data_IF_508861371568
#
_entry.id   IF_508861371568
#
_cell.length_a   1.000
_cell.length_b   1.000
_cell.length_c   1.000
_cell.angle_alpha   90.00
_cell.angle_beta   90.00
_cell.angle_gamma   90.00
#
_symmetry.space_group_name_H-M   'P 1'
#
loop_
_entity.id
_entity.type
_entity.pdbx_description
1 polymer ?
#
# COMPACT_ATOMS: atom_id res chain seq x y z
N UNK A 1 32.09 19.55 -32.13
CA UNK A 1 31.57 18.94 -31.43
C UNK A 1 31.27 17.47 -30.91
N UNK A 2 31.91 16.91 -29.99
CA UNK A 2 32.35 15.26 -29.94
C UNK A 2 31.01 14.47 -29.63
N UNK A 3 30.55 14.24 -30.27
CA UNK A 3 29.50 13.40 -30.45
C UNK A 3 29.32 12.63 -29.54
N UNK A 4 30.76 11.54 -29.11
CA UNK A 4 30.85 10.57 -28.26
C UNK A 4 30.66 11.08 -27.08
N UNK A 5 31.27 12.21 -26.59
CA UNK A 5 30.84 12.64 -25.50
C UNK A 5 29.24 13.17 -24.79
N UNK A 6 28.77 13.52 -25.75
CA UNK A 6 27.24 13.65 -25.79
C UNK A 6 26.32 12.49 -25.28
N UNK A 7 26.83 10.87 -26.31
CA UNK A 7 26.16 10.17 -25.80
C UNK A 7 26.36 9.05 -24.78
N UNK A 8 28.03 9.59 -24.50
CA UNK A 8 28.45 8.36 -23.21
C UNK A 8 27.46 9.55 -22.28
N UNK A 9 27.49 10.92 -22.23
CA UNK A 9 26.92 11.61 -21.13
C UNK A 9 25.38 11.39 -20.66
N UNK A 10 24.49 10.86 -21.92
CA UNK A 10 22.91 10.93 -22.04
C UNK A 10 22.87 8.95 -21.25
N UNK A 11 23.53 8.20 -21.84
CA UNK A 11 24.03 6.63 -21.31
C UNK A 11 24.32 6.91 -19.74
N UNK A 12 25.47 7.91 -19.17
CA UNK A 12 25.11 8.39 -17.54
C UNK A 12 23.47 8.36 -17.51
N UNK A 13 23.48 9.41 -17.65
CA UNK A 13 22.25 9.98 -16.73
C UNK A 13 21.20 8.93 -16.75
N UNK A 14 20.73 8.37 -17.81
CA UNK A 14 19.88 7.18 -18.08
C UNK A 14 20.42 6.08 -16.86
N UNK A 15 21.79 5.45 -16.48
CA UNK A 15 22.20 4.70 -15.88
C UNK A 15 21.86 5.65 -14.98
N UNK A 16 22.20 6.58 -14.14
CA UNK A 16 22.13 6.92 -12.74
C UNK A 16 20.21 6.78 -12.51
N UNK A 17 19.49 7.43 -13.16
CA UNK A 17 18.08 7.24 -13.27
C UNK A 17 17.60 5.92 -12.89
N UNK A 18 18.24 5.01 -14.02
CA UNK A 18 17.67 3.27 -13.71
C UNK A 18 18.16 3.37 -12.21
N UNK A 19 19.63 3.02 -11.73
CA UNK A 19 20.27 2.99 -10.35
C UNK A 19 19.43 3.42 -9.39
N UNK A 20 18.89 4.80 -9.50
CA UNK A 20 18.00 5.49 -8.44
C UNK A 20 16.85 4.86 -8.50
N UNK A 21 15.69 4.48 -9.24
CA UNK A 21 14.59 4.09 -9.20
C UNK A 21 14.78 2.22 -8.62
N UNK A 22 16.10 1.79 -8.70
CA UNK A 22 15.96 0.14 -8.22
C UNK A 22 16.83 -0.16 -6.96
N UNK A 23 17.53 1.25 -6.90
CA UNK A 23 18.07 1.15 -5.72
C UNK A 23 17.79 2.21 -4.40
N UNK A 24 17.20 2.98 -4.81
CA UNK A 24 17.08 4.17 -3.87
C UNK A 24 15.53 4.46 -3.56
N UNK A 25 14.98 4.42 -4.09
CA UNK A 25 13.41 4.13 -4.38
C UNK A 25 12.89 3.42 -2.55
N UNK A 26 12.12 4.29 -1.83
CA UNK A 26 11.78 3.61 -0.31
C UNK A 26 10.77 2.95 -0.10
N UNK A 27 10.22 2.90 -1.83
CA UNK A 27 9.02 2.01 -2.00
C UNK A 27 9.04 0.64 -3.16
N UNK A 28 8.29 -0.46 -2.95
CA UNK A 28 8.19 -1.56 -4.01
C UNK A 28 7.24 -2.29 -4.25
N UNK A 29 6.73 -2.04 -5.67
CA UNK A 29 4.99 -3.05 -5.49
C UNK A 29 6.05 -4.37 -5.30
N UNK A 30 5.40 -5.12 -4.79
CA UNK A 30 5.16 -7.04 -4.34
C UNK A 30 4.61 -7.73 -4.80
N UNK A 31 3.26 -7.04 -5.18
CA UNK A 31 2.00 -7.92 -5.97
C UNK A 31 1.87 -6.85 -6.74
N UNK A 32 1.11 -7.04 -7.93
CA UNK A 32 0.50 -6.34 -9.03
C UNK A 32 -1.15 -6.52 -8.93
N UNK A 33 -1.86 -7.70 -8.81
CA UNK A 33 -3.53 -8.07 -8.52
C UNK A 33 -3.12 -9.22 -7.85
N UNK A 34 -4.10 -9.69 -7.25
CA UNK A 34 -4.47 -10.85 -6.59
C UNK A 34 -6.28 -11.09 -6.14
N UNK A 35 -7.02 -12.16 -5.86
CA UNK A 35 -7.81 -12.06 -5.84
C UNK A 35 -7.96 -12.83 -4.64
N UNK A 36 -8.64 -12.43 -3.27
CA UNK A 36 -8.91 -13.55 -2.10
C UNK A 36 -10.05 -14.24 -1.87
N UNK A 37 -10.56 -14.78 -2.80
CA UNK A 37 -11.92 -15.95 -3.03
C UNK A 37 -11.00 -17.48 -3.21
N UNK A 38 -9.88 -17.04 -3.15
CA UNK A 38 -8.66 -18.63 -2.89
C UNK A 38 -7.63 -18.19 -2.02
N UNK A 39 -6.97 -19.38 -1.51
CA UNK A 39 -5.63 -19.31 -0.51
C UNK A 39 -4.46 -18.90 -1.94
N UNK A 40 -3.66 -17.58 -1.35
CA UNK A 40 -2.61 -17.40 -2.21
C UNK A 40 -1.18 -17.74 -1.83
N UNK A 41 -0.48 -17.89 -2.45
CA UNK A 41 0.98 -17.95 -1.58
C UNK A 41 1.07 -16.68 -0.78
N UNK A 42 2.64 -17.53 0.26
CA UNK A 42 2.87 -16.73 1.16
C UNK A 42 4.17 -15.63 0.02
N UNK A 43 3.80 -14.33 0.47
CA UNK A 43 5.34 -13.70 0.09
C UNK A 43 6.36 -13.70 0.50
N UNK A 44 7.83 -13.84 0.37
CA UNK A 44 8.71 -14.45 1.12
C UNK A 44 10.00 -13.35 0.71
N UNK A 45 9.80 -12.60 -0.62
CA UNK A 45 10.18 -11.38 -0.97
C UNK A 45 10.20 -10.00 -0.50
N UNK A 46 10.59 -10.14 0.24
CA UNK A 46 10.62 -8.65 1.43
C UNK A 46 11.78 -7.62 1.10
N UNK A 47 11.43 -6.55 0.44
CA UNK A 47 13.21 -5.22 0.62
C UNK A 47 13.17 -5.39 2.07
N UNK A 48 14.15 -5.20 2.37
CA UNK A 48 14.58 -4.26 3.90
C UNK A 48 13.54 -5.07 5.11
N UNK A 49 13.44 -6.37 4.84
CA UNK A 49 12.20 -7.44 5.66
C UNK A 49 11.83 -6.82 7.63
N UNK A 50 13.37 -6.35 7.60
CA UNK A 50 13.61 -6.53 9.51
C UNK A 50 13.51 -5.10 9.71
N UNK A 51 13.42 -4.58 9.03
CA UNK A 51 13.21 -3.04 9.27
C UNK A 51 11.87 -2.86 10.18
N UNK A 52 11.87 -2.01 11.12
CA UNK A 52 11.46 -1.89 12.85
C UNK A 52 10.22 -0.72 12.10
N UNK A 53 11.05 0.40 11.50
CA UNK A 53 10.32 1.50 11.02
C UNK A 53 9.65 1.00 9.38
N UNK A 54 8.55 1.37 8.91
CA UNK A 54 8.06 0.63 7.19
C UNK A 54 6.55 0.83 7.33
N UNK A 55 6.24 0.80 5.48
CA UNK A 55 5.03 1.16 5.75
C UNK A 55 5.01 -0.39 5.02
N UNK A 56 3.47 -0.27 4.41
CA UNK A 56 2.50 -1.26 3.23
C UNK A 56 1.73 -0.40 2.79
N UNK A 57 1.59 -0.55 1.61
CA UNK A 57 0.38 0.01 0.90
C UNK A 57 -0.45 -1.14 0.02
N UNK A 58 -2.11 -1.14 -0.09
CA UNK A 58 -2.25 -1.42 -0.95
C UNK A 58 -3.88 -1.17 -2.02
N UNK A 59 -4.16 -1.35 -2.71
CA UNK A 59 -5.52 -1.25 -3.68
C UNK A 59 -6.19 -1.99 -2.93
N UNK A 60 -7.71 -1.77 -2.31
CA UNK A 60 -8.69 -2.89 -1.93
C UNK A 60 -10.07 -2.75 -2.70
N UNK A 61 -10.58 -3.39 -3.22
CA UNK A 61 -11.65 -3.81 -3.98
C UNK A 61 -12.62 -4.97 -3.13
N UNK A 62 -14.00 -4.51 -2.24
CA UNK A 62 -14.93 -5.27 -1.74
C UNK A 62 -15.92 -6.25 -2.62
N UNK A 63 -15.66 -6.87 -3.27
CA UNK A 63 -17.01 -6.89 -3.99
C UNK A 63 -18.35 -7.42 -3.14
N UNK A 64 -18.20 -8.27 -1.94
CA UNK A 64 -19.76 -8.32 -1.69
C UNK A 64 -19.15 -8.29 0.28
N UNK A 65 -20.57 -8.65 1.08
CA UNK A 65 -20.23 -8.68 2.05
C UNK A 65 -20.78 -9.94 3.25
N UNK A 66 -20.12 -10.95 3.39
CA UNK A 66 -20.37 -12.34 4.18
C UNK A 66 -20.05 -11.89 5.85
N UNK A 67 -21.17 -12.38 6.66
CA UNK A 67 -20.68 -11.97 8.29
C UNK A 67 -20.27 -13.17 8.65
N UNK A 68 -19.94 -14.04 8.01
CA UNK A 68 -19.44 -15.79 8.79
C UNK A 68 -18.45 -15.64 8.24
N UNK A 69 -17.55 -14.83 7.67
CA UNK A 69 -15.92 -15.06 7.07
C UNK A 69 -15.52 -13.50 7.42
N UNK A 70 -14.24 -14.03 8.03
CA UNK A 70 -13.44 -13.51 8.46
C UNK A 70 -12.30 -12.61 7.58
N UNK A 71 -12.43 -11.31 7.33
CA UNK A 71 -11.91 -10.29 6.25
C UNK A 71 -10.40 -9.86 6.37
N UNK A 72 -9.59 -10.86 6.51
CA UNK A 72 -8.40 -10.32 6.29
C UNK A 72 -7.26 -10.06 4.79
N UNK A 73 -7.15 -8.58 5.23
CA UNK A 73 -6.26 -8.30 3.81
C UNK A 73 -4.99 -8.52 3.54
N UNK A 74 -4.53 -8.44 4.90
CA UNK A 74 -2.76 -9.03 4.91
C UNK A 74 -2.44 -9.09 6.19
N UNK A 75 -1.49 -9.99 6.26
CA UNK A 75 -0.92 -10.19 8.00
C UNK A 75 0.49 -10.71 8.27
N UNK A 76 1.39 -10.29 8.58
CA UNK A 76 2.86 -10.87 8.80
C UNK A 76 3.08 -10.48 10.48
N UNK A 77 3.49 -12.26 10.81
CA UNK A 77 3.91 -12.76 11.79
C UNK A 77 4.75 -11.81 12.98
N UNK A 78 4.77 -11.49 13.58
CA UNK A 78 5.16 -10.52 14.93
C UNK A 78 5.53 -9.13 14.14
N UNK A 79 4.28 -8.74 13.23
CA UNK A 79 4.89 -7.23 12.62
C UNK A 79 3.25 -6.39 12.47
N UNK A 80 2.45 -6.68 11.47
CA UNK A 80 1.17 -6.03 11.31
C UNK A 80 0.00 -6.93 10.87
N UNK A 81 -0.96 -6.81 10.99
CA UNK A 81 -2.40 -7.31 10.45
C UNK A 81 -3.01 -6.51 10.35
N UNK A 82 -3.73 -6.45 8.44
CA UNK A 82 -4.69 -5.78 7.95
C UNK A 82 -5.61 -6.26 8.15
N UNK A 83 -6.74 -6.15 8.07
CA UNK A 83 -8.48 -6.55 8.17
C UNK A 83 -9.49 -5.38 8.37
N UNK A 84 -10.63 -6.08 8.02
CA UNK A 84 -11.70 -5.38 8.45
C UNK A 84 -12.85 -6.53 9.54
N UNK A 85 -13.24 -5.65 10.57
CA UNK A 85 -14.37 -6.30 11.07
C UNK A 85 -15.04 -7.21 10.41
N UNK A 86 -15.43 -7.86 11.17
CA UNK A 86 -16.35 -9.90 10.50
C UNK A 86 -17.76 -8.85 10.52
N UNK A 87 -18.61 -8.02 11.33
CA UNK A 87 -20.23 -7.67 11.04
C UNK A 87 -20.11 -6.74 10.18
N UNK A 88 -19.15 -5.37 10.92
CA UNK A 88 -18.77 -3.84 10.30
C UNK A 88 -18.31 -3.23 9.44
N UNK A 89 -18.23 -2.66 8.36
CA UNK A 89 -16.89 -2.17 7.66
C UNK A 89 -16.32 -1.03 8.78
N UNK A 90 -15.90 -2.05 9.78
CA UNK A 90 -14.44 -1.55 10.17
C UNK A 90 -13.46 -1.67 10.06
N UNK A 91 -12.74 -0.95 9.38
CA UNK A 91 -11.05 -1.09 9.13
C UNK A 91 -10.31 -0.90 10.65
N UNK A 92 -9.38 -2.27 10.59
CA UNK A 92 -8.70 -2.23 11.43
C UNK A 92 -7.36 -2.46 11.35
N UNK A 93 -6.13 -2.15 12.25
CA UNK A 93 -4.81 -2.83 12.35
C UNK A 93 -4.27 -3.25 13.74
N UNK A 94 -3.50 -3.99 13.57
CA UNK A 94 -2.90 -4.69 14.51
C UNK A 94 -1.61 -4.73 14.63
N UNK A 95 -0.72 -3.79 15.14
CA UNK A 95 0.63 -4.18 15.46
C UNK A 95 1.28 -4.74 16.50
N UNK A 96 2.02 -5.12 16.01
CA UNK A 96 2.81 -6.27 17.09
C UNK A 96 4.34 -5.53 18.08
N UNK A 97 3.92 -5.64 19.45
CA UNK A 97 4.67 -4.85 20.23
C UNK A 97 5.71 -5.42 20.80
N UNK A 98 7.15 -5.02 21.13
CA UNK A 98 7.76 -5.66 22.07
C UNK A 98 7.36 -5.77 23.79
N UNK A 99 7.15 -6.74 24.12
CA UNK A 99 6.96 -7.42 25.51
C UNK A 99 7.28 -6.04 26.59
N UNK A 100 6.76 -5.80 27.59
CA UNK A 100 6.86 -4.51 28.12
C UNK A 100 7.98 -5.44 29.59
N UNK A 101 8.02 -6.66 29.47
CA UNK A 101 8.54 -7.50 29.99
C UNK A 101 9.13 -8.33 29.43
N UNK A 102 10.55 -8.88 30.25
CA UNK A 102 11.20 -10.31 29.61
C UNK A 102 10.36 -11.55 29.93
N UNK A 103 9.81 -12.47 29.04
CA UNK A 103 9.30 -13.45 29.04
C UNK A 103 7.59 -13.58 29.25
N UNK A 104 6.95 -12.28 28.54
CA UNK A 104 6.02 -12.09 28.30
C UNK A 104 5.42 -12.32 26.47
N UNK A 105 4.16 -12.90 26.23
CA UNK A 105 4.30 -13.31 25.12
C UNK A 105 3.72 -11.31 24.31
N UNK A 106 3.91 -11.43 22.78
CA UNK A 106 4.02 -10.51 22.36
C UNK A 106 2.19 -10.10 21.89
N UNK A 107 2.60 -8.67 22.14
CA UNK A 107 1.25 -8.11 23.01
C UNK A 107 0.53 -7.60 21.65
N UNK A 108 -0.22 -7.41 20.95
CA UNK A 108 -0.67 -6.84 19.88
C UNK A 108 -1.69 -5.56 20.16
N UNK A 109 -1.45 -4.06 19.70
CA UNK A 109 -2.11 -3.29 19.84
C UNK A 109 -3.08 -2.85 18.62
N UNK A 110 -4.66 -3.17 18.61
CA UNK A 110 -5.33 -2.17 17.86
C UNK A 110 -5.51 -0.89 17.47
N UNK A 111 -5.82 -0.48 16.49
CA UNK A 111 -5.53 0.95 15.89
C UNK A 111 -7.03 0.40 14.99
N UNK A 112 -7.82 1.64 15.20
CA UNK A 112 -9.15 2.11 14.31
C UNK A 112 -8.77 2.89 13.26
N UNK A 113 -8.88 2.62 12.10
CA UNK A 113 -8.60 3.58 10.94
C UNK A 113 -9.67 4.10 10.64
N UNK A 114 -10.99 3.49 9.83
CA UNK A 114 -12.14 3.49 9.68
C UNK A 114 -13.15 2.92 9.91
N UNK A 115 -14.07 3.45 10.51
CA UNK A 115 -15.61 2.81 10.93
C UNK A 115 -17.08 2.71 9.85
N UNK A 116 -16.62 2.75 8.51
CA UNK A 116 -17.21 3.13 7.47
C UNK A 116 -16.67 3.06 6.47
N UNK A 117 -15.86 1.54 6.26
CA UNK A 117 -14.82 1.25 5.19
C UNK A 117 -16.01 1.18 3.82
N UNK A 118 -15.29 2.14 2.91
CA UNK A 118 -16.55 1.90 1.26
C UNK A 118 -16.47 0.43 0.60
N UNK A 119 -17.25 -0.04 0.33
CA UNK A 119 -17.56 -1.06 -0.28
C UNK A 119 -17.81 -0.85 -2.13
N UNK A 120 -17.73 -2.01 -3.07
CA UNK A 120 -17.94 -1.83 -4.30
C UNK A 120 -17.22 -0.89 -4.75
N UNK A 121 -16.08 -0.25 -4.76
CA UNK A 121 -14.90 0.74 -5.35
C UNK A 121 -13.58 0.68 -4.39
N UNK A 122 -12.51 0.58 -5.67
CA UNK A 122 -11.21 0.92 -5.18
C UNK A 122 -11.24 1.86 -3.99
N UNK A 123 -10.68 0.97 -3.06
CA UNK A 123 -9.93 2.33 -1.84
C UNK A 123 -8.63 1.98 -1.64
N UNK A 124 -7.44 2.82 -1.77
CA UNK A 124 -6.07 2.61 -1.42
C UNK A 124 -6.10 3.16 -0.30
N UNK A 125 -5.16 1.99 0.65
CA UNK A 125 -5.05 2.39 1.88
C UNK A 125 -2.96 2.27 2.19
N UNK A 126 -3.04 2.57 3.46
CA UNK A 126 -1.43 2.96 3.54
C UNK A 126 -0.96 2.94 4.86
N UNK A 127 -0.54 1.81 6.12
CA UNK A 127 -0.46 2.16 7.01
C UNK A 127 1.28 2.11 7.15
N UNK A 128 1.33 3.26 7.68
CA UNK A 128 3.10 4.03 8.38
C UNK A 128 3.65 3.75 9.29
N UNK A 129 4.65 2.98 9.42
CA UNK A 129 5.06 2.57 11.29
C UNK A 129 5.95 3.19 11.36
N UNK A 130 6.08 4.34 12.14
CA UNK A 130 7.31 5.03 12.42
C UNK A 130 7.83 4.35 14.00
N UNK A 131 8.75 3.24 14.00
CA UNK A 131 9.20 3.24 14.80
C UNK A 131 10.16 4.40 16.10
N UNK A 132 9.33 4.61 17.38
CA UNK A 132 10.48 5.54 17.98
C UNK A 132 11.38 4.53 18.73
N UNK A 133 12.09 4.94 18.78
CA UNK A 133 13.43 4.15 20.00
C UNK A 133 13.15 5.03 21.21
N UNK A 134 12.62 4.11 21.87
CA UNK A 134 12.31 4.33 23.59
C UNK A 134 11.37 5.67 23.75
N UNK A 135 10.55 6.16 23.11
CA UNK A 135 9.19 6.71 22.80
C UNK A 135 8.25 6.40 22.81
N UNK A 136 7.86 5.31 22.10
CA UNK A 136 6.69 4.83 20.89
C UNK A 136 6.44 4.94 19.91
N UNK A 137 5.91 3.90 19.34
CA UNK A 137 5.75 3.98 17.47
C UNK A 137 4.63 4.70 17.66
N UNK A 138 4.61 5.34 16.06
CA UNK A 138 3.56 6.07 15.48
C UNK A 138 3.45 5.59 14.52
N UNK A 139 2.04 5.51 14.08
CA UNK A 139 1.08 4.61 13.66
C UNK A 139 0.46 5.71 12.66
N UNK A 140 0.58 6.05 11.19
CA UNK A 140 -0.14 7.27 10.31
C UNK A 140 -0.60 6.09 9.20
N UNK A 141 -2.45 6.21 9.11
CA UNK A 141 -2.94 5.35 8.21
C UNK A 141 -3.56 6.34 7.32
N UNK A 142 -3.30 6.40 6.23
CA UNK A 142 -4.01 6.79 5.25
C UNK A 142 -4.94 6.19 3.97
N UNK A 143 -6.04 6.46 4.22
CA UNK A 143 -7.39 6.67 2.92
C UNK A 143 -7.06 7.37 1.52
N UNK A 144 -7.10 6.84 0.38
CA UNK A 144 -7.31 7.68 -0.97
C UNK A 144 -6.21 8.72 -0.73
N UNK A 145 -4.80 8.41 -0.18
CA UNK A 145 -3.67 9.76 -0.07
C UNK A 145 -4.17 10.72 0.80
N UNK A 146 -5.10 10.28 1.56
CA UNK A 146 -5.50 11.42 3.30
C UNK A 146 -4.42 10.71 4.17
N UNK A 147 -4.37 11.70 5.57
CA UNK A 147 -3.92 11.20 6.79
C UNK A 147 -5.47 10.71 7.29
N UNK A 148 -5.78 9.59 7.61
CA UNK A 148 -7.37 9.88 8.05
C UNK A 148 -7.26 9.36 9.45
N UNK A 149 -5.90 8.29 10.27
CA UNK A 149 -5.67 8.06 11.58
C UNK A 149 -4.53 8.39 11.81
N UNK A 150 -3.72 8.79 12.67
CA UNK A 150 -2.23 8.95 13.42
C UNK A 150 -2.80 8.56 15.22
N UNK A 151 -2.02 8.02 15.37
CA UNK A 151 -1.88 6.80 16.70
C UNK A 151 -0.71 6.67 17.00
N UNK A 152 -0.09 7.25 18.39
CA UNK A 152 1.31 6.93 19.48
C UNK A 152 0.26 5.16 20.08
N UNK A 153 1.10 4.52 19.70
CA UNK A 153 0.84 3.28 20.49
C UNK A 153 1.96 3.41 21.85
N UNK A 154 1.55 1.90 22.58
CA UNK A 154 1.97 1.88 23.96
C UNK A 154 3.49 2.01 23.78
N UNK A 155 3.89 1.23 22.84
CA UNK A 155 5.42 0.37 23.31
C UNK A 155 6.20 0.64 21.88
N UNK A 156 7.26 0.38 21.77
CA UNK A 156 8.42 -0.14 20.71
C UNK A 156 7.52 -0.99 19.71
N UNK A 157 7.39 -0.85 18.22
CA UNK A 157 7.00 -1.88 17.94
C UNK A 157 8.14 -2.98 17.44
N UNK A 158 7.32 -3.93 17.14
CA UNK A 158 8.15 -5.39 17.62
C UNK A 158 9.43 -5.39 16.05
N UNK A 159 10.46 -5.99 16.20
CA UNK A 159 11.30 -6.16 15.10
C UNK A 159 10.76 -7.26 14.51
N UNK A 160 10.52 -7.37 13.21
CA UNK A 160 9.84 -8.32 11.97
C UNK A 160 11.18 -9.01 11.85
N UNK A 161 11.09 -10.68 11.78
CA UNK A 161 11.50 -11.48 11.16
C UNK A 161 11.96 -11.27 9.73
N UNK A 162 12.77 -12.16 9.19
CA UNK A 162 13.35 -12.48 8.04
C UNK A 162 11.64 -12.78 7.11
N UNK A 163 11.95 -12.69 5.61
CA UNK A 163 10.95 -12.76 5.24
C UNK A 163 10.17 -14.15 5.10
N UNK A 164 11.53 -14.88 4.97
CA UNK A 164 11.30 -16.73 4.96
C UNK A 164 11.06 -17.29 6.61
N UNK A 165 11.07 -16.42 7.29
CA UNK A 165 11.07 -17.19 9.01
C UNK A 165 9.71 -16.23 8.82
N UNK A 166 9.29 -14.95 8.90
CA UNK A 166 7.72 -14.16 8.95
C UNK A 166 7.26 -13.93 7.21
N UNK A 167 7.02 -14.52 6.81
CA UNK A 167 6.32 -13.85 5.33
C UNK A 167 5.05 -13.03 5.20
N UNK A 168 5.00 -12.35 4.20
CA UNK A 168 4.15 -12.09 4.40
C UNK A 168 2.67 -12.96 3.66
N UNK A 169 1.32 -13.09 4.54
CA UNK A 169 0.37 -13.83 3.88
C UNK A 169 -0.94 -12.88 3.42
N UNK A 170 -0.93 -13.02 2.51
CA UNK A 170 -2.18 -12.53 1.25
C UNK A 170 -3.45 -13.06 2.31
N UNK A 171 -4.93 -12.22 2.17
CA UNK A 171 -5.85 -12.90 2.69
C UNK A 171 -5.88 -12.90 4.19
N UNK A 172 -4.64 -12.78 4.83
CA UNK A 172 -3.94 -12.94 6.31
C UNK A 172 -4.76 -14.13 6.72
N UNK A 173 -4.54 -15.39 5.85
CA UNK A 173 -5.14 -17.22 5.78
C UNK A 173 -6.63 -17.22 6.10
N UNK A 174 -7.09 -15.90 5.29
CA UNK A 174 -9.11 -16.07 4.99
C UNK A 174 -9.10 -15.63 3.79
N UNK A 175 -10.08 -16.45 3.21
CA UNK A 175 -10.99 -16.45 1.85
C UNK A 175 -12.18 -15.82 1.92
N UNK A 176 -12.32 -14.57 1.33
CA UNK A 176 -13.35 -13.48 0.82
C UNK A 176 -13.51 -12.82 -0.02
N UNK A 177 -14.67 -12.37 -0.36
CA UNK A 177 -14.97 -11.64 -1.60
C UNK A 177 -14.25 -10.48 -1.80
N UNK A 178 -13.14 -10.51 -2.09
CA UNK A 178 -12.24 -8.74 -2.29
C UNK A 178 -11.23 -9.44 -3.27
N UNK A 179 -10.98 -8.57 -3.96
CA UNK A 179 -9.40 -8.24 -5.05
C UNK A 179 -8.44 -7.00 -4.02
N UNK A 180 -7.41 -7.60 -4.35
CA UNK A 180 -6.11 -6.75 -3.93
C UNK A 180 -5.45 -6.29 -5.25
N UNK A 181 -5.48 -4.67 -5.48
CA UNK A 181 -4.12 -4.19 -6.31
C UNK A 181 -3.06 -4.07 -5.50
N UNK A 182 -1.76 -3.81 -6.38
CA UNK A 182 -0.54 -3.01 -6.22
C UNK A 182 -0.22 -2.64 -4.94
N UNK A 183 0.02 -4.16 -3.99
CA UNK A 183 0.43 -3.96 -2.74
C UNK A 183 2.16 -3.80 -2.91
N UNK A 184 2.58 -2.52 -2.06
CA UNK A 184 3.44 -2.10 -1.89
C UNK A 184 4.43 -2.33 -0.75
N UNK A 185 5.54 -2.14 -0.64
CA UNK A 185 6.02 -2.44 0.47
C UNK A 185 7.31 -1.04 0.73
N UNK A 186 7.30 -0.48 1.72
CA UNK A 186 7.74 1.00 2.11
C UNK A 186 8.76 0.84 3.06
N UNK A 187 10.15 0.56 2.54
CA UNK A 187 11.10 0.39 3.35
C UNK A 187 11.06 1.26 4.48
N UNK A 188 10.86 3.02 4.90
CA UNK A 188 10.86 3.98 5.18
C UNK A 188 8.90 4.30 5.87
N UNK A 189 9.46 5.01 6.82
CA UNK A 189 7.83 5.80 6.88
C UNK A 189 7.19 6.52 5.78
N UNK A 190 5.92 6.56 5.40
CA UNK A 190 5.68 7.04 4.52
C UNK A 190 4.80 8.36 5.28
N UNK A 191 5.27 9.36 4.32
CA UNK A 191 4.85 11.25 4.50
C UNK A 191 3.86 11.31 3.44
N UNK A 192 2.98 12.25 3.52
CA UNK A 192 1.45 12.90 3.03
C UNK A 192 2.07 12.20 1.65
N UNK A 193 3.10 13.34 1.04
CA UNK A 193 3.07 13.70 -0.27
C UNK A 193 3.37 12.33 -0.82
N UNK A 194 4.24 11.17 -0.37
CA UNK A 194 4.66 10.10 -1.02
C UNK A 194 3.15 9.68 -1.03
N UNK A 195 2.39 9.75 0.17
CA UNK A 195 1.51 9.05 0.28
C UNK A 195 0.06 9.34 -0.84
N UNK A 196 -0.13 10.55 -1.20
CA UNK A 196 -1.12 11.24 -1.95
C UNK A 196 -0.14 10.70 -3.54
N UNK A 197 0.92 11.22 -3.92
CA UNK A 197 1.66 10.33 -4.76
C UNK A 197 1.46 9.17 -5.58
N UNK A 198 1.35 8.08 -4.36
CA UNK A 198 1.31 6.84 -5.19
C UNK A 198 -0.57 6.49 -5.20
N UNK A 199 -1.00 7.06 -4.47
CA UNK A 199 -2.46 7.15 -4.70
C UNK A 199 -2.38 7.67 -5.76
N UNK A 200 -2.21 8.68 -6.58
CA UNK A 200 -2.45 9.37 -7.33
C UNK A 200 -2.02 8.44 -9.06
N UNK A 201 -0.76 7.62 -8.50
CA UNK A 201 -0.46 6.90 -9.40
C UNK A 201 -1.44 5.06 -9.63
N UNK A 202 -2.52 5.62 -9.20
CA UNK A 202 -3.75 4.58 -9.17
C UNK A 202 -3.62 3.13 -8.62
N UNK A 203 -4.26 2.35 -9.29
CA UNK A 203 -4.54 0.51 -9.36
C UNK A 203 -3.34 0.24 -9.67
N UNK A 204 -2.80 0.15 -11.20
CA UNK A 204 -2.63 -0.54 -12.04
C UNK A 204 -3.23 -1.03 -13.38
N UNK A 205 -4.70 -0.63 -13.17
CA UNK A 205 -5.48 -1.48 -13.81
C UNK A 205 -5.82 -0.59 -15.21
N UNK A 206 -5.33 0.34 -15.59
CA UNK A 206 -5.72 0.60 -16.80
C UNK A 206 -3.82 1.34 -17.21
N UNK A 207 -3.75 1.01 -18.08
CA UNK A 207 -2.14 1.69 -19.42
C UNK A 207 -2.37 2.77 -19.88
N UNK A 208 -1.70 3.78 -19.56
CA UNK A 208 -0.95 4.95 -20.61
C UNK A 208 -2.07 6.13 -20.36
N UNK A 209 -3.27 5.77 -19.73
CA UNK A 209 -4.11 7.45 -19.24
C UNK A 209 -4.81 7.22 -18.87
N UNK A 210 -4.20 6.79 -17.04
CA UNK A 210 -5.00 6.94 -16.16
C UNK A 210 -4.95 8.41 -15.72
N UNK A 211 -6.34 9.58 -15.92
CA UNK A 211 -6.67 10.61 -15.46
C UNK A 211 -7.73 10.69 -14.58
N UNK A 212 -8.04 9.99 -13.67
CA UNK A 212 -8.63 9.97 -12.55
C UNK A 212 -10.38 10.36 -12.52
N UNK A 213 -10.97 11.03 -12.32
CA UNK A 213 -12.35 11.65 -12.40
C UNK A 213 -12.14 12.76 -13.56
N UNK A 214 -11.46 12.84 -14.59
CA UNK A 214 -11.63 14.14 -15.46
C UNK A 214 -12.36 13.11 -16.85
N UNK A 215 -12.85 14.26 -17.03
CA UNK A 215 -13.57 13.29 -18.69
C UNK A 215 -12.63 14.19 -19.64
N UNK A 216 -12.53 13.54 -20.82
CA UNK A 216 -11.81 13.89 -21.95
C UNK A 216 -12.25 14.15 -23.12
N UNK A 217 -12.74 15.74 -23.69
CA UNK A 217 -14.04 15.00 -24.97
C UNK A 217 -12.66 15.88 -26.31
N UNK A 218 -12.75 15.15 -27.23
CA UNK A 218 -12.49 15.80 -28.28
C UNK A 218 -13.49 16.37 -29.43
N UNK A 219 -13.14 17.67 -29.05
CA UNK A 219 -14.33 18.40 -30.23
C UNK A 219 -13.62 18.77 -31.42
N UNK A 220 -13.96 18.35 -32.45
CA UNK A 220 -13.48 18.89 -34.01
C UNK A 220 -14.21 20.08 -34.50
N UNK A 221 -14.14 20.96 -34.75
CA UNK A 221 -14.69 22.20 -35.46
C UNK A 221 -14.39 22.10 -36.93
N UNK A 222 -14.89 22.81 -37.74
CA UNK A 222 -15.45 23.44 -38.92
C UNK A 222 -15.51 24.47 -39.01
N UNK A 223 -14.71 25.26 -39.54
CA UNK A 223 -15.14 27.47 -39.34
C UNK A 223 -15.85 27.63 -38.00
N UNK A 224 -14.64 26.95 -36.87
CA UNK A 224 -14.85 27.73 -35.68
C UNK A 224 -16.15 27.20 -34.81
N UNK A 225 -17.03 25.91 -35.58
CA UNK A 225 -18.61 25.70 -35.53
C UNK A 225 -18.34 24.40 -35.07
N UNK A 226 -18.20 24.06 -33.80
CA UNK A 226 -18.40 22.46 -33.24
C UNK A 226 -19.02 21.57 -34.29
N UNK A 227 -18.26 20.38 -34.60
CA UNK A 227 -19.00 19.93 -35.99
C UNK A 227 -19.10 18.52 -35.20
N UNK A 228 -17.87 17.98 -34.71
CA UNK A 228 -18.49 16.68 -33.44
C UNK A 228 -17.84 16.99 -32.57
N UNK A 229 -18.50 16.01 -31.21
CA UNK A 229 -17.68 15.92 -29.90
C UNK A 229 -17.61 14.32 -29.59
N UNK A 230 -16.86 13.94 -29.33
CA UNK A 230 -16.26 12.82 -29.07
C UNK A 230 -15.46 12.24 -27.86
N UNK A 231 -16.67 11.63 -26.72
CA UNK A 231 -16.31 11.60 -25.32
C UNK A 231 -15.18 10.57 -25.20
N UNK A 232 -13.94 10.74 -25.02
CA UNK A 232 -12.87 9.83 -25.15
C UNK A 232 -13.03 8.49 -23.76
N UNK A 233 -13.25 9.48 -22.70
CA UNK A 233 -13.75 9.02 -21.20
C UNK A 233 -14.09 9.80 -20.54
#
# INVERSE_FOLDING_TARGET
MNYTIIVLGIIIVFLVYYLYINYISASKTILKSVDLNSANPDITLVDKAENVSYGYGAWVYINSWDQNKSKGIFSRSNNISLYLDTNRPILKCDISLNSVNAGTPTTNQSIIITENFPLQKWVYIIVSVDAGSGNGTIVDCYINGKLVKSSKITSDAKQPGSATVSPIKIGAGTIWDAVLAKFTRFTKPVDPQTAWDNYLSGNGSTGLFSIGNFSANLAVLKDNIQYSNVKLF
#
